data_IF_359894882910
#
_entry.id   IF_359894882910
#
_cell.length_a   1.000
_cell.length_b   1.000
_cell.length_c   1.000
_cell.angle_alpha   90.00
_cell.angle_beta   90.00
_cell.angle_gamma   90.00
#
_symmetry.space_group_name_H-M   'P 1'
#
loop_
_entity.id
_entity.type
_entity.pdbx_description
1 polymer ?
#
# COMPACT_ATOMS: atom_id res chain seq x y z
N UNK A 1 0.51 10.03 -12.49
CA UNK A 1 0.22 10.30 -10.89
C UNK A 1 -0.64 10.40 -10.16
N UNK A 2 -1.48 9.93 -9.47
CA UNK A 2 -2.58 10.79 -9.31
C UNK A 2 -2.80 10.78 -7.75
N UNK A 3 -2.90 12.01 -7.35
CA UNK A 3 -2.86 12.22 -5.93
C UNK A 3 -4.27 12.10 -5.25
N UNK A 4 -4.21 11.47 -3.93
CA UNK A 4 -5.09 11.11 -3.08
C UNK A 4 -4.69 11.20 -1.53
N UNK A 5 -5.37 12.35 -1.28
CA UNK A 5 -5.47 13.10 -0.37
C UNK A 5 -6.79 12.54 1.02
N UNK A 6 -6.32 11.75 2.01
CA UNK A 6 -6.76 11.06 3.48
C UNK A 6 -6.83 11.79 4.79
N UNK A 7 -8.12 12.21 5.60
CA UNK A 7 -8.30 12.49 6.27
C UNK A 7 -9.10 11.07 7.23
N UNK A 8 -7.67 11.20 8.35
CA UNK A 8 -8.12 9.55 8.62
C UNK A 8 -8.50 9.53 10.08
N UNK A 9 -8.83 8.98 11.21
CA UNK A 9 -8.79 9.39 12.70
C UNK A 9 -8.96 7.32 13.34
N UNK A 10 -7.99 7.25 14.03
CA UNK A 10 -8.03 6.23 14.82
C UNK A 10 -9.34 5.06 15.20
N UNK A 11 -9.31 4.05 15.10
CA UNK A 11 -10.47 3.15 15.38
C UNK A 11 -10.16 2.01 15.87
N UNK A 12 -11.01 1.64 16.86
CA UNK A 12 -10.82 -0.03 17.26
C UNK A 12 -11.15 -0.96 15.73
N UNK A 13 -10.25 -1.83 15.58
CA UNK A 13 -10.64 -3.12 14.59
C UNK A 13 -11.82 -3.82 14.72
N UNK A 14 -12.64 -3.33 13.77
CA UNK A 14 -14.02 -4.19 13.90
C UNK A 14 -13.86 -5.51 13.02
N UNK A 15 -14.03 -6.45 14.12
CA UNK A 15 -14.16 -7.88 13.59
C UNK A 15 -14.95 -7.98 12.14
N UNK A 16 -15.83 -7.47 11.44
CA UNK A 16 -16.58 -7.66 10.27
C UNK A 16 -16.37 -6.74 9.01
N UNK A 17 -15.75 -5.62 9.08
CA UNK A 17 -14.59 -5.18 7.96
C UNK A 17 -13.37 -5.33 7.90
N UNK A 18 -13.22 -5.65 6.26
CA UNK A 18 -12.04 -6.96 5.97
C UNK A 18 -11.07 -5.51 5.21
N UNK A 19 -11.37 -4.66 5.56
CA UNK A 19 -10.42 -3.54 4.70
C UNK A 19 -10.28 -2.18 5.94
N UNK A 20 -9.33 -2.37 6.99
CA UNK A 20 -8.94 -1.22 7.49
C UNK A 20 -7.49 -0.38 6.82
N UNK A 21 -7.61 0.51 6.65
CA UNK A 21 -5.84 1.59 6.83
C UNK A 21 -5.76 1.14 7.90
N UNK A 22 -4.00 1.32 8.58
CA UNK A 22 -3.59 0.96 9.76
C UNK A 22 -1.82 1.54 9.53
N UNK A 23 -1.59 2.41 10.14
CA UNK A 23 0.10 2.58 10.40
C UNK A 23 0.37 2.13 11.46
N UNK A 24 1.88 1.32 10.80
CA UNK A 24 3.20 0.88 11.75
C UNK A 24 3.09 2.01 13.18
N UNK A 25 3.02 1.60 13.90
CA UNK A 25 4.25 2.90 15.26
C UNK A 25 5.23 3.16 14.73
N UNK A 26 6.51 2.63 13.90
CA UNK A 26 7.62 2.90 13.29
C UNK A 26 7.05 4.46 12.04
N UNK A 27 5.80 4.22 11.69
CA UNK A 27 5.77 5.61 10.31
C UNK A 27 4.74 6.53 11.72
N UNK A 28 4.65 6.37 12.51
CA UNK A 28 3.69 7.39 13.61
C UNK A 28 4.97 7.86 14.46
N UNK A 29 6.15 7.14 14.64
CA UNK A 29 7.23 7.90 14.86
C UNK A 29 7.93 9.32 15.20
N UNK A 30 7.22 10.01 14.55
CA UNK A 30 7.67 11.25 14.31
C UNK A 30 6.67 11.87 15.49
N UNK A 31 5.32 11.23 16.01
CA UNK A 31 4.19 11.78 16.87
C UNK A 31 4.24 11.00 17.94
N UNK A 32 5.02 11.20 18.61
CA UNK A 32 5.20 10.12 20.11
C UNK A 32 4.11 10.07 21.18
N UNK A 33 3.53 11.77 21.04
CA UNK A 33 2.50 11.54 21.49
C UNK A 33 0.92 11.40 21.57
N UNK A 34 0.76 11.49 20.19
CA UNK A 34 -0.14 11.00 19.22
C UNK A 34 0.05 9.22 19.67
N UNK A 35 1.32 8.68 19.75
CA UNK A 35 1.00 7.10 20.04
C UNK A 35 0.48 6.67 21.56
N UNK A 36 0.98 7.85 22.83
CA UNK A 36 0.86 7.91 23.68
C UNK A 36 -0.85 7.79 24.06
N UNK A 37 -1.33 8.75 23.20
CA UNK A 37 -3.06 9.10 23.75
C UNK A 37 -3.78 7.56 23.14
N UNK A 38 -3.10 7.10 21.90
CA UNK A 38 -3.60 5.73 21.28
C UNK A 38 -3.31 4.51 22.01
N UNK A 39 -2.80 4.60 23.34
CA UNK A 39 -2.19 3.38 23.47
C UNK A 39 -2.89 2.28 23.45
N UNK A 40 -4.68 2.36 23.99
CA UNK A 40 -5.29 1.26 24.06
C UNK A 40 -5.96 0.66 22.53
N UNK A 41 -5.85 1.86 21.47
CA UNK A 41 -6.19 0.89 19.94
C UNK A 41 -4.88 0.31 19.96
N UNK A 42 -3.53 0.08 19.77
CA UNK A 42 -2.39 -0.39 19.36
C UNK A 42 -3.15 -1.98 19.81
N UNK A 43 -2.96 -2.70 18.06
CA UNK A 43 -2.80 -4.14 18.13
C UNK A 43 -1.59 -4.40 17.51
N UNK A 44 -1.62 -5.39 17.44
CA UNK A 44 -0.28 -6.71 16.95
C UNK A 44 -0.77 -6.85 15.84
N UNK A 45 -0.30 -6.74 14.43
CA UNK A 45 -0.72 -7.94 12.92
C UNK A 45 0.58 -8.66 12.99
N UNK A 46 0.48 -9.43 12.36
CA UNK A 46 1.22 -10.40 12.18
C UNK A 46 1.17 -10.49 10.28
N UNK A 47 2.44 -10.41 9.57
CA UNK A 47 2.95 -10.24 8.19
C UNK A 47 3.78 -10.93 8.00
N UNK A 48 3.72 -11.45 6.76
CA UNK A 48 4.66 -12.42 5.66
C UNK A 48 6.16 -11.24 6.00
N UNK A 49 7.12 -12.15 6.41
CA UNK A 49 8.33 -10.98 6.22
C UNK A 49 9.31 -11.31 5.27
N UNK A 50 8.60 -12.28 4.15
CA UNK A 50 9.32 -11.96 2.78
C UNK A 50 8.31 -13.32 1.58
N UNK A 51 8.36 -13.41 0.73
CA UNK A 51 7.48 -14.55 -0.17
C UNK A 51 8.59 -14.64 -0.88
N UNK A 52 8.63 -16.66 -0.85
CA UNK A 52 9.43 -17.46 -1.89
C UNK A 52 8.22 -17.60 -2.78
N UNK A 53 8.83 -17.65 -4.04
CA UNK A 53 8.02 -17.09 -5.47
C UNK A 53 7.95 -18.39 -6.21
N UNK A 54 7.42 -19.24 -7.03
CA UNK A 54 7.32 -19.86 -8.17
C UNK A 54 6.42 -18.82 -9.73
N UNK A 55 7.46 -18.35 -9.93
CA UNK A 55 6.62 -17.95 -11.25
C UNK A 55 7.00 -18.29 -12.49
N UNK A 56 5.83 -18.40 -13.04
CA UNK A 56 5.40 -19.70 -14.15
C UNK A 56 5.35 -18.71 -15.79
N UNK A 57 6.08 -18.90 -16.95
CA UNK A 57 6.24 -18.20 -17.58
C UNK A 57 5.42 -19.20 -19.06
N UNK A 58 4.55 -18.83 -19.85
CA UNK A 58 4.60 -18.88 -20.93
C UNK A 58 5.63 -20.37 -21.75
N UNK A 59 6.28 -18.94 -22.15
CA UNK A 59 7.55 -19.15 -22.86
C UNK A 59 8.72 -18.95 -22.23
N UNK A 60 10.01 -19.63 -22.88
CA UNK A 60 11.50 -19.20 -22.51
C UNK A 60 11.63 -17.97 -22.94
N UNK A 61 11.09 -17.46 -24.09
CA UNK A 61 11.44 -16.23 -24.73
C UNK A 61 10.90 -15.03 -23.74
N UNK A 62 10.14 -15.13 -22.91
CA UNK A 62 9.25 -14.16 -22.43
C UNK A 62 9.74 -13.98 -20.63
N UNK A 63 10.49 -15.65 -20.21
CA UNK A 63 11.65 -15.52 -18.79
C UNK A 63 12.80 -14.50 -19.38
N UNK A 64 13.05 -15.11 -20.38
CA UNK A 64 14.75 -14.05 -20.82
C UNK A 64 14.31 -12.97 -21.11
N UNK A 65 13.39 -12.37 -21.38
CA UNK A 65 13.16 -10.94 -21.58
C UNK A 65 13.14 -10.43 -20.55
N UNK A 66 12.14 -10.89 -19.33
CA UNK A 66 12.10 -10.55 -18.06
C UNK A 66 13.08 -10.70 -17.41
N UNK A 67 13.96 -11.68 -17.14
CA UNK A 67 15.49 -11.55 -17.02
C UNK A 67 16.37 -10.53 -17.06
N UNK A 68 16.40 -10.59 -19.00
CA UNK A 68 17.36 -9.09 -19.12
C UNK A 68 17.32 -7.51 -18.60
N UNK A 69 15.82 -7.56 -18.04
CA UNK A 69 15.54 -6.49 -17.39
C UNK A 69 15.50 -6.25 -15.86
N UNK A 70 14.79 -7.83 -15.31
CA UNK A 70 15.26 -7.87 -13.88
C UNK A 70 16.18 -8.87 -13.69
N UNK A 71 16.88 -8.86 -12.30
CA UNK A 71 18.18 -9.51 -11.97
C UNK A 71 16.68 -10.88 -11.28
N UNK A 72 17.72 -12.41 -11.34
CA UNK A 72 17.26 -13.47 -10.66
C UNK A 72 17.09 -12.86 -9.07
N UNK A 73 16.04 -13.02 -9.16
CA UNK A 73 15.68 -12.87 -7.28
C UNK A 73 16.01 -14.73 -6.49
N UNK A 74 16.63 -14.31 -5.00
CA UNK A 74 17.66 -15.48 -4.43
C UNK A 74 15.94 -16.66 -3.78
N UNK A 75 14.81 -16.03 -3.72
CA UNK A 75 13.81 -16.45 -3.14
C UNK A 75 12.65 -16.52 -4.42
N UNK A 76 13.26 -16.65 -5.99
CA UNK A 76 12.44 -16.81 -6.55
C UNK A 76 12.95 -18.15 -8.09
N UNK A 77 12.06 -19.36 -7.87
CA UNK A 77 12.27 -19.91 -8.81
C UNK A 77 11.09 -19.99 -9.90
N UNK A 78 11.67 -19.99 -11.34
CA UNK A 78 11.24 -19.44 -12.49
C UNK A 78 11.21 -20.95 -13.45
N UNK A 79 9.82 -21.03 -13.62
CA UNK A 79 9.14 -22.18 -14.63
C UNK A 79 8.67 -21.78 -16.11
N UNK A 80 8.86 -22.47 -17.06
CA UNK A 80 8.30 -22.82 -18.48
C UNK A 80 7.00 -23.64 -18.47
N UNK A 81 5.68 -23.28 -18.91
CA UNK A 81 4.78 -24.07 -18.83
C UNK A 81 3.63 -23.15 -18.72
N UNK A 82 2.15 -24.12 -18.43
CA UNK A 82 1.60 -23.71 -17.88
C UNK A 82 1.16 -24.58 -16.58
N UNK A 83 0.01 -23.82 -15.99
CA UNK A 83 0.01 -24.28 -14.24
C UNK A 83 -0.48 -25.69 -14.40
N UNK A 84 -1.21 -25.66 -15.12
CA UNK A 84 -1.80 -27.10 -14.84
C UNK A 84 -0.81 -28.43 -15.23
N UNK A 85 0.06 -27.99 -16.03
CA UNK A 85 0.98 -29.30 -16.66
C UNK A 85 2.22 -28.88 -15.56
N UNK A 86 2.40 -28.39 -14.85
CA UNK A 86 3.67 -27.77 -14.19
C UNK A 86 3.45 -28.54 -12.80
N UNK A 87 1.85 -28.54 -12.18
CA UNK A 87 1.74 -29.63 -10.99
C UNK A 87 2.78 -30.28 -10.26
N UNK A 88 3.41 -31.64 -10.55
CA UNK A 88 4.68 -32.34 -10.29
C UNK A 88 5.36 -31.55 -10.23
N UNK A 89 6.21 -30.71 -10.90
CA UNK A 89 7.25 -30.13 -10.73
C UNK A 89 7.23 -28.56 -9.76
N UNK A 90 6.12 -28.15 -9.32
CA UNK A 90 5.74 -27.45 -8.14
C UNK A 90 5.26 -28.37 -7.20
N UNK A 91 5.31 -29.01 -7.21
CA UNK A 91 5.12 -30.23 -5.87
C UNK A 91 6.50 -30.68 -5.85
N UNK A 92 7.36 -30.72 -6.49
CA UNK A 92 8.81 -30.66 -5.82
C UNK A 92 9.19 -29.91 -5.08
N UNK A 93 9.06 -28.57 -5.74
CA UNK A 93 9.53 -27.52 -5.45
C UNK A 93 9.09 -26.95 -4.04
N UNK A 94 7.73 -27.04 -4.04
CA UNK A 94 7.24 -27.21 -2.65
C UNK A 94 7.61 -28.07 -1.50
N UNK A 95 7.89 -29.38 -1.75
CA UNK A 95 8.66 -30.05 -0.82
C UNK A 95 10.04 -29.92 -0.73
N UNK A 96 10.84 -29.43 -1.63
CA UNK A 96 12.14 -29.23 -1.05
C UNK A 96 12.48 -27.80 -0.72
N UNK A 97 11.62 -26.72 -0.76
CA UNK A 97 11.44 -25.50 -0.15
C UNK A 97 10.61 -25.80 1.22
N UNK A 98 9.94 -26.92 1.87
CA UNK A 98 9.02 -26.63 3.09
C UNK A 98 8.18 -25.71 3.10
N UNK A 99 7.40 -25.78 1.41
CA UNK A 99 6.49 -25.02 1.48
C UNK A 99 4.89 -24.83 1.52
N UNK A 100 4.40 -24.35 2.26
CA UNK A 100 2.65 -24.62 2.74
C UNK A 100 1.58 -24.48 1.88
N UNK A 101 1.21 -25.02 1.15
CA UNK A 101 -0.02 -25.25 -0.14
C UNK A 101 -0.93 -24.62 0.50
N UNK A 102 -1.37 -24.48 1.80
CA UNK A 102 -2.70 -23.89 2.29
C UNK A 102 -2.62 -22.57 2.27
N UNK A 103 -1.62 -21.98 2.49
CA UNK A 103 -0.82 -20.44 2.97
C UNK A 103 -0.63 -20.03 1.55
N UNK A 104 -1.00 -20.50 0.29
CA UNK A 104 -0.25 -19.74 -1.25
C UNK A 104 -1.61 -19.18 -1.43
N UNK A 105 -0.88 -18.11 -2.33
CA UNK A 105 -1.65 -17.54 -2.88
C UNK A 105 -1.15 -17.01 -4.68
N UNK A 106 -2.07 -17.22 -5.68
CA UNK A 106 -1.53 -17.17 -7.00
C UNK A 106 -2.15 -15.87 -7.35
N UNK A 107 -1.59 -15.28 -8.54
CA UNK A 107 -1.74 -13.94 -9.10
C UNK A 107 -1.05 -14.17 -10.36
N UNK A 108 -1.68 -13.27 -11.47
CA UNK A 108 -1.04 -13.34 -12.79
C UNK A 108 -0.80 -11.63 -12.71
N UNK A 109 0.26 -11.66 -13.45
CA UNK A 109 1.03 -10.41 -13.35
C UNK A 109 1.42 -10.32 -14.49
N UNK A 110 1.35 -9.18 -15.16
CA UNK A 110 1.52 -8.31 -16.67
C UNK A 110 2.57 -7.14 -16.56
N UNK A 111 3.82 -7.59 -17.06
CA UNK A 111 5.06 -6.62 -16.96
C UNK A 111 5.49 -6.31 -18.47
N UNK A 112 5.04 -4.68 -18.37
CA UNK A 112 5.27 -3.48 -19.53
C UNK A 112 6.47 -3.57 -20.10
N UNK A 113 6.98 -4.44 -20.03
CA UNK A 113 8.85 -4.83 -20.56
C UNK A 113 8.87 -4.98 -22.11
N UNK A 114 8.06 -5.06 -22.95
CA UNK A 114 8.13 -5.52 -24.57
C UNK A 114 6.99 -5.47 -24.99
N UNK A 115 6.88 -5.50 -26.35
CA UNK A 115 5.51 -5.71 -26.78
C UNK A 115 5.92 -7.06 -27.70
N UNK A 116 4.80 -7.73 -27.33
CA UNK A 116 3.47 -7.45 -26.16
C UNK A 116 4.15 -7.66 -25.05
N UNK A 117 3.61 -6.96 -24.21
CA UNK A 117 3.37 -7.44 -22.66
C UNK A 117 4.19 -8.80 -22.43
N UNK A 118 4.65 -9.03 -21.16
CA UNK A 118 4.98 -10.65 -20.64
C UNK A 118 3.82 -10.31 -19.54
N UNK A 119 3.83 -12.06 -19.72
CA UNK A 119 2.56 -12.73 -18.92
C UNK A 119 3.04 -13.54 -17.99
N UNK A 120 3.13 -13.52 -16.79
CA UNK A 120 3.10 -14.91 -16.00
C UNK A 120 2.70 -14.58 -14.38
N UNK A 121 2.44 -16.08 -14.57
CA UNK A 121 1.57 -16.73 -13.08
C UNK A 121 2.18 -16.36 -11.99
N UNK A 122 2.19 -16.10 -10.74
CA UNK A 122 3.09 -16.23 -9.73
C UNK A 122 2.24 -16.80 -8.80
N UNK A 123 2.74 -17.89 -7.75
CA UNK A 123 2.53 -18.66 -7.12
C UNK A 123 3.49 -18.53 -5.67
N UNK A 124 2.82 -17.25 -4.47
CA UNK A 124 3.60 -16.81 -3.48
C UNK A 124 3.37 -17.24 -2.01
N UNK A 125 4.48 -17.86 -1.68
CA UNK A 125 4.27 -18.38 -0.27
C UNK A 125 5.18 -17.29 0.54
N UNK A 126 4.19 -17.23 1.63
CA UNK A 126 4.80 -16.37 2.97
C UNK A 126 6.13 -17.33 3.76
N UNK A 127 6.90 -16.77 3.84
CA UNK A 127 8.48 -16.89 4.89
C UNK A 127 8.55 -15.87 5.90
N UNK A 128 9.01 -16.56 7.00
CA UNK A 128 8.76 -16.03 7.82
C UNK A 128 7.22 -15.33 8.48
N UNK A 129 7.62 -14.87 9.47
CA UNK A 129 6.20 -13.65 10.28
C UNK A 129 6.99 -13.01 11.18
N UNK A 130 6.60 -11.60 10.77
CA UNK A 130 7.23 -10.21 11.17
C UNK A 130 5.66 -9.73 11.74
N UNK A 131 5.73 -9.75 13.45
CA UNK A 131 5.38 -8.93 14.24
C UNK A 131 5.23 -7.49 14.10
N UNK A 132 3.80 -6.88 13.58
CA UNK A 132 4.07 -5.22 13.58
C UNK A 132 2.81 -4.81 14.71
N UNK A 133 3.08 -3.47 15.19
CA UNK A 133 2.06 -3.09 16.09
C UNK A 133 1.88 -1.80 15.09
N UNK A 134 0.35 -1.87 14.98
CA UNK A 134 -0.20 -0.98 14.34
C UNK A 134 -1.56 -0.25 15.23
N UNK A 135 -1.89 1.03 14.65
CA UNK A 135 -3.12 1.73 15.12
C UNK A 135 -3.93 1.69 13.73
N UNK A 136 -5.21 1.41 14.01
CA UNK A 136 -6.26 0.86 12.53
C UNK A 136 -6.65 2.32 12.79
N UNK A 137 -7.39 2.94 10.90
CA UNK A 137 -7.86 4.24 10.98
C UNK A 137 -9.23 4.04 10.15
N UNK A 138 -10.19 4.98 10.25
CA UNK A 138 -11.27 4.99 9.96
C UNK A 138 -11.03 6.75 9.09
N UNK A 139 -10.97 6.15 7.80
CA UNK A 139 -11.18 7.72 6.57
C UNK A 139 -12.66 8.23 6.88
N UNK A 140 -12.73 9.84 7.03
CA UNK A 140 -13.75 10.65 7.40
C UNK A 140 -13.60 11.77 6.41
N UNK A 141 -12.78 11.59 5.55
CA UNK A 141 -12.67 12.47 4.28
C UNK A 141 -11.35 12.00 3.57
N UNK A 142 -11.75 12.29 2.09
CA UNK A 142 -10.87 11.97 1.22
C UNK A 142 -10.88 12.94 0.11
N UNK A 143 -9.62 12.95 -0.83
CA UNK A 143 -10.14 14.16 -2.06
C UNK A 143 -9.04 13.34 -3.13
N UNK A 144 -9.36 13.05 -3.91
CA UNK A 144 -9.01 13.06 -5.49
C UNK A 144 -8.60 14.16 -5.79
N UNK A 145 -6.80 14.76 -6.58
CA UNK A 145 -6.52 15.69 -7.29
C UNK A 145 -6.49 17.16 -6.67
N UNK A 146 -6.59 18.09 -7.75
CA UNK A 146 -6.57 19.10 -7.29
C UNK A 146 -5.70 20.60 -6.68
N UNK A 147 -4.64 19.68 -6.09
CA UNK A 147 -3.75 20.50 -5.40
C UNK A 147 -2.50 20.86 -6.76
N UNK A 148 -2.23 21.99 -6.02
CA UNK A 148 -1.29 22.84 -7.12
C UNK A 148 0.28 22.12 -7.10
N UNK A 149 0.78 22.23 -7.83
CA UNK A 149 2.28 21.23 -8.54
C UNK A 149 3.45 21.73 -6.96
N UNK A 150 2.98 22.60 -6.16
CA UNK A 150 4.23 23.43 -5.28
C UNK A 150 3.45 22.09 -3.65
N UNK A 151 2.38 21.48 -4.34
CA UNK A 151 1.97 21.00 -2.90
C UNK A 151 2.75 19.83 -2.73
N UNK A 152 3.21 19.36 -3.87
CA UNK A 152 4.68 17.74 -3.97
C UNK A 152 5.92 18.33 -3.38
N UNK A 153 6.30 19.83 -3.40
CA UNK A 153 7.38 20.19 -2.72
C UNK A 153 7.46 20.88 -1.82
N UNK A 154 6.07 20.38 -0.73
CA UNK A 154 6.18 20.92 0.41
C UNK A 154 5.68 20.17 1.53
N UNK A 155 4.79 18.56 0.87
CA UNK A 155 4.37 17.37 1.20
C UNK A 155 5.19 16.56 1.07
N UNK A 156 5.33 15.41 1.80
CA UNK A 156 6.23 13.99 1.18
C UNK A 156 5.03 13.15 1.29
N UNK A 157 5.31 12.42 0.03
CA UNK A 157 4.34 11.14 -0.14
C UNK A 157 3.97 10.32 0.93
N UNK A 158 2.85 9.79 1.21
CA UNK A 158 2.67 8.83 2.30
C UNK A 158 2.96 9.50 3.94
N UNK A 159 3.36 10.55 4.31
CA UNK A 159 3.87 11.39 5.20
C UNK A 159 2.54 11.95 5.96
N UNK A 160 2.30 11.25 7.93
CA UNK A 160 1.05 11.49 8.43
C UNK A 160 1.46 13.01 9.02
N UNK A 161 0.57 14.07 9.07
CA UNK A 161 0.51 15.40 9.87
C UNK A 161 -0.72 15.21 10.43
N UNK A 162 -0.14 15.81 12.03
CA UNK A 162 -1.27 15.18 12.78
C UNK A 162 -1.15 17.26 13.30
N UNK A 163 -0.69 17.85 12.85
CA UNK A 163 -1.55 19.66 13.31
C UNK A 163 -2.25 20.11 12.65
N UNK A 164 -2.88 21.13 12.37
CA UNK A 164 -4.28 21.86 11.89
C UNK A 164 -3.57 22.78 11.46
N UNK A 165 -2.47 23.19 11.22
CA UNK A 165 -1.73 23.90 10.59
C UNK A 165 -1.29 23.31 9.33
N UNK A 166 -0.62 22.24 9.28
CA UNK A 166 -0.56 21.57 7.80
C UNK A 166 -1.60 21.59 6.97
N UNK A 167 -2.71 21.49 7.52
CA UNK A 167 -4.45 21.20 6.82
C UNK A 167 -4.36 22.32 6.19
N UNK A 168 -4.86 23.70 7.29
CA UNK A 168 -4.54 24.88 6.37
C UNK A 168 -3.22 25.42 5.47
N UNK A 169 -2.45 24.79 5.65
CA UNK A 169 -1.14 25.12 4.40
C UNK A 169 -1.32 24.32 3.52
N UNK A 170 -1.97 22.74 3.42
CA UNK A 170 -2.78 22.13 2.17
C UNK A 170 -3.50 22.89 1.73
N UNK A 171 -4.64 23.40 2.22
CA UNK A 171 -5.64 24.26 1.64
C UNK A 171 -5.40 25.26 1.24
N UNK A 172 -4.09 26.04 1.88
CA UNK A 172 -3.53 26.88 0.00
C UNK A 172 -2.98 26.97 -0.99
N UNK A 173 -3.17 24.95 -1.24
CA UNK A 173 -2.25 24.75 -2.56
C UNK A 173 -4.03 24.26 -3.21
N UNK A 174 -4.89 24.16 -2.54
CA UNK A 174 -6.61 23.73 -3.10
C UNK A 174 -6.53 25.16 -4.11
N UNK A 175 -6.28 24.50 -5.46
CA UNK A 175 -6.12 24.92 -6.91
C UNK A 175 -6.36 26.24 -6.77
N UNK A 176 -5.92 27.47 -6.73
CA UNK A 176 -6.22 29.02 -6.64
C UNK A 176 -6.53 29.75 -8.22
N UNK A 177 -5.99 28.41 -8.97
CA UNK A 177 -6.55 28.79 -10.79
C UNK A 177 -7.55 28.22 -11.41
N UNK A 178 -8.43 27.35 -10.11
CA UNK A 178 -9.56 26.97 -10.85
C UNK A 178 -10.99 28.10 -10.03
N UNK A 179 -10.97 29.61 -10.75
CA UNK A 179 -12.21 30.52 -10.25
C UNK A 179 -13.43 29.73 -10.23
N UNK A 180 -13.43 28.86 -11.00
CA UNK A 180 -14.60 27.59 -11.49
C UNK A 180 -14.65 26.41 -10.22
N UNK A 181 -14.14 26.54 -9.30
CA UNK A 181 -14.09 25.13 -8.63
C UNK A 181 -14.69 25.50 -6.85
N UNK A 182 -15.82 26.15 -6.60
CA UNK A 182 -15.87 26.53 -5.21
C UNK A 182 -16.42 25.35 -4.52
N UNK A 183 -16.39 24.56 -5.19
CA UNK A 183 -16.84 23.06 -4.62
C UNK A 183 -15.94 22.34 -4.05
N UNK A 184 -14.67 22.30 -4.84
CA UNK A 184 -13.35 21.18 -4.22
C UNK A 184 -12.89 22.08 -2.48
N UNK A 185 -13.28 23.73 -2.96
CA UNK A 185 -12.48 24.52 -1.99
C UNK A 185 -13.83 24.10 -0.41
N UNK A 186 -14.92 24.42 -0.81
CA UNK A 186 -15.49 24.05 0.26
C UNK A 186 -15.47 22.12 0.57
N UNK A 187 -15.47 21.29 -0.41
CA UNK A 187 -15.41 20.18 -0.15
C UNK A 187 -13.53 19.77 0.91
N UNK A 188 -12.98 20.30 0.67
CA UNK A 188 -11.58 20.28 1.68
C UNK A 188 -11.80 21.26 2.76
N UNK A 189 -12.55 22.65 2.84
CA UNK A 189 -13.30 22.48 4.05
C UNK A 189 -13.90 21.95 5.11
N UNK A 190 -14.76 21.18 4.60
CA UNK A 190 -15.83 20.33 5.23
C UNK A 190 -15.04 19.32 5.61
N UNK A 191 -14.28 18.66 4.76
CA UNK A 191 -13.63 17.18 4.96
C UNK A 191 -12.48 16.92 5.49
N UNK A 192 -11.90 18.09 5.25
CA UNK A 192 -10.42 17.84 6.13
C UNK A 192 -10.11 19.54 7.11
N UNK A 193 -10.73 20.66 7.00
CA UNK A 193 -10.59 21.83 8.19
C UNK A 193 -11.53 21.62 9.18
N UNK A 194 -12.56 21.48 9.15
CA UNK A 194 -13.93 22.02 10.00
C UNK A 194 -14.05 20.59 10.73
N UNK A 195 -13.62 19.49 10.40
CA UNK A 195 -13.69 18.35 11.35
C UNK A 195 -12.45 17.39 11.40
N UNK A 196 -11.06 18.16 11.24
CA UNK A 196 -9.70 18.03 11.88
C UNK A 196 -9.71 18.40 13.35
N UNK A 197 -9.41 17.36 14.37
CA UNK A 197 -8.99 17.48 15.77
C UNK A 197 -7.72 16.71 15.99
N UNK A 198 -6.82 18.41 16.13
CA UNK A 198 -5.37 18.04 16.73
C UNK A 198 -5.34 16.60 17.10
N UNK A 199 -4.15 16.45 17.19
CA UNK A 199 -4.16 15.12 18.49
C UNK A 199 -4.83 13.59 18.24
N UNK A 200 -6.14 13.65 17.49
CA UNK A 200 -6.37 12.77 16.95
C UNK A 200 -6.63 12.63 15.33
N UNK A 201 -6.48 13.42 14.25
CA UNK A 201 -7.47 13.33 13.24
C UNK A 201 -5.19 13.34 12.69
N UNK A 202 -5.50 12.59 11.50
CA UNK A 202 -4.16 12.18 10.62
C UNK A 202 -4.98 12.66 9.05
N UNK A 203 -3.51 13.25 8.84
CA UNK A 203 -3.90 13.89 7.41
C UNK A 203 -2.81 13.50 6.49
N UNK A 204 -2.89 13.16 5.37
CA UNK A 204 -1.81 12.49 4.58
C UNK A 204 -2.18 12.39 3.00
N UNK A 205 -1.12 12.58 2.11
CA UNK A 205 -1.00 12.66 0.67
C UNK A 205 -0.50 11.01 0.06
N UNK A 206 -0.98 10.53 -0.54
CA UNK A 206 -0.03 9.40 -1.57
C UNK A 206 -0.41 9.59 -3.05
N UNK A 207 0.82 9.58 -3.62
CA UNK A 207 0.80 9.66 -5.36
C UNK A 207 1.95 9.03 -6.07
#
# INVERSE_FOLDING_TARGET
>A
MGLDLYHCIPCVKEEDVTIFESFTLDELSDCPEFIDQHKNLITEIVEPEDYFTISIFSKSSDLEHYLDRYKKEENTIYLIGNFDNLVDEISKHETANNLRRDERFILTTTSKIGNPDIISTNINYPVGAIKKKVIYFKEIGYQRKGMEIRFYEDFTNCQPYFKKADVLKAATYVSRNNKERSELNEHFKTAFIDNFIEGTSIFFGSW
#
